data_IF_047076964661
#
_entry.id   IF_047076964661
#
_cell.length_a   1.000
_cell.length_b   1.000
_cell.length_c   1.000
_cell.angle_alpha   90.00
_cell.angle_beta   90.00
_cell.angle_gamma   90.00
#
_symmetry.space_group_name_H-M   'P 1'
#
loop_
_entity.id
_entity.type
_entity.pdbx_description
1 polymer ?
#
# COMPACT_ATOMS: atom_id res chain seq x y z
N UNK A 1 4.35 33.71 48.08
CA UNK A 1 3.94 33.04 46.94
C UNK A 1 5.01 32.25 45.93
N UNK A 2 6.40 32.35 45.86
CA UNK A 2 7.19 31.82 45.47
C UNK A 2 7.45 30.34 45.34
N UNK A 3 6.56 29.70 46.53
CA UNK A 3 7.12 28.12 47.12
C UNK A 3 6.00 27.59 46.07
N UNK A 4 5.07 27.55 45.55
CA UNK A 4 3.85 26.72 44.98
C UNK A 4 4.46 27.02 43.50
N UNK A 5 5.24 27.67 42.69
CA UNK A 5 5.47 28.04 41.66
C UNK A 5 6.27 27.24 41.03
N UNK A 6 7.52 26.36 41.49
CA UNK A 6 8.02 25.64 40.89
C UNK A 6 7.51 23.93 40.74
N UNK A 7 6.85 23.95 42.09
CA UNK A 7 5.27 22.85 42.10
C UNK A 7 4.82 22.86 40.73
N UNK A 8 3.66 24.26 40.43
CA UNK A 8 2.88 24.10 39.63
C UNK A 8 3.66 23.66 38.07
N UNK A 9 4.72 24.52 37.71
CA UNK A 9 5.62 24.01 36.85
C UNK A 9 5.54 22.76 36.35
N UNK A 10 6.46 21.94 37.87
CA UNK A 10 6.67 20.64 37.34
C UNK A 10 5.48 19.70 37.27
N UNK A 11 4.09 20.36 37.63
CA UNK A 11 2.97 19.47 37.51
C UNK A 11 2.87 19.46 36.20
N UNK A 12 2.96 20.88 35.56
CA UNK A 12 2.33 21.33 34.24
C UNK A 12 3.16 20.54 33.16
N UNK A 13 4.91 20.13 33.34
CA UNK A 13 5.20 19.11 32.60
C UNK A 13 4.90 18.23 32.27
N UNK A 14 4.59 17.47 33.80
CA UNK A 14 4.39 16.05 34.05
C UNK A 14 3.36 15.79 32.86
N UNK A 15 2.13 16.73 33.56
CA UNK A 15 0.93 16.89 32.53
C UNK A 15 1.27 16.65 31.11
N UNK A 16 2.13 17.73 30.61
CA UNK A 16 2.40 17.93 29.48
C UNK A 16 3.02 16.46 28.37
N UNK A 17 3.96 15.74 29.52
CA UNK A 17 4.65 14.82 28.97
C UNK A 17 3.99 13.50 28.68
N UNK A 18 3.07 13.25 29.87
CA UNK A 18 2.11 12.53 29.65
C UNK A 18 1.11 12.40 28.81
N UNK A 19 0.78 13.88 28.52
CA UNK A 19 -0.11 13.87 27.34
C UNK A 19 0.23 13.38 26.01
N UNK A 20 1.61 13.36 26.00
CA UNK A 20 2.28 12.49 24.59
C UNK A 20 2.29 11.21 24.78
N UNK A 21 2.27 10.67 25.82
CA UNK A 21 2.29 9.04 25.85
C UNK A 21 1.06 8.54 25.79
N UNK A 22 -0.14 9.55 24.95
CA UNK A 22 -1.42 8.96 25.28
C UNK A 22 -1.45 9.04 23.73
N UNK A 23 -2.07 7.46 23.21
CA UNK A 23 -2.11 7.39 22.04
C UNK A 23 -3.30 8.23 21.46
N UNK A 24 -2.66 8.32 19.45
CA UNK A 24 -3.63 9.38 19.33
C UNK A 24 -4.93 8.85 18.53
N UNK A 25 -6.00 9.35 19.20
CA UNK A 25 -7.26 9.01 18.57
C UNK A 25 -7.26 9.19 17.56
N UNK A 26 -7.83 8.29 16.64
CA UNK A 26 -8.27 8.50 14.98
C UNK A 26 -10.04 8.60 14.98
N UNK A 27 -10.68 9.98 14.85
CA UNK A 27 -11.98 9.86 14.69
C UNK A 27 -12.32 8.85 13.62
N UNK A 28 -12.61 7.80 13.55
CA UNK A 28 -13.10 7.09 12.47
C UNK A 28 -14.04 5.64 12.69
N UNK A 29 -14.88 5.39 11.70
CA UNK A 29 -15.68 4.19 12.06
C UNK A 29 -14.96 2.93 12.41
N UNK A 30 -13.73 2.83 12.30
CA UNK A 30 -12.73 1.36 12.70
C UNK A 30 -11.81 2.12 13.87
N UNK A 31 -11.23 0.77 14.36
CA UNK A 31 -10.31 1.44 15.13
C UNK A 31 -8.72 0.99 14.95
N UNK A 32 -8.40 2.54 13.88
CA UNK A 32 -7.47 2.62 13.73
C UNK A 32 -5.81 2.33 14.34
N UNK A 33 -6.25 3.27 15.73
CA UNK A 33 -5.24 2.52 16.63
C UNK A 33 -4.83 0.97 17.20
N UNK A 34 -5.45 0.06 16.69
CA UNK A 34 -5.23 -1.43 16.81
C UNK A 34 -5.32 -1.76 15.69
N UNK A 35 -5.46 -1.50 14.33
CA UNK A 35 -4.65 -1.67 13.23
C UNK A 35 -3.50 -1.01 12.95
N UNK A 36 -2.96 0.25 13.45
CA UNK A 36 -1.84 0.78 13.54
C UNK A 36 -0.60 -0.17 14.01
N UNK A 37 -1.13 -0.86 15.26
CA UNK A 37 -0.65 -2.33 15.96
C UNK A 37 0.10 -3.34 14.83
N UNK A 38 -0.95 -3.51 13.84
CA UNK A 38 -0.65 -5.11 13.39
C UNK A 38 0.67 -5.13 12.98
N UNK A 39 1.71 -6.19 13.27
CA UNK A 39 2.62 -6.38 12.85
C UNK A 39 2.98 -6.59 10.97
N UNK A 40 4.08 -6.16 10.60
CA UNK A 40 4.44 -7.00 9.04
C UNK A 40 5.85 -7.01 9.21
N UNK A 41 6.47 -8.00 8.44
CA UNK A 41 7.46 -8.28 8.14
C UNK A 41 7.93 -7.19 6.89
N UNK A 42 8.89 -6.24 7.01
CA UNK A 42 9.46 -5.33 6.08
C UNK A 42 11.01 -5.04 6.04
N UNK A 43 11.26 -5.53 4.74
CA UNK A 43 12.85 -5.31 4.60
C UNK A 43 13.57 -6.04 5.72
N UNK A 44 13.47 -7.57 6.33
CA UNK A 44 13.64 -8.26 7.03
C UNK A 44 13.33 -8.48 8.25
N UNK A 45 12.77 -7.10 8.94
CA UNK A 45 12.21 -6.98 10.27
C UNK A 45 10.95 -6.76 10.39
N UNK A 46 10.34 -7.26 11.60
CA UNK A 46 8.81 -6.96 11.72
C UNK A 46 8.83 -5.28 12.42
N UNK A 47 8.01 -4.95 11.64
CA UNK A 47 7.06 -3.47 12.11
C UNK A 47 5.99 -3.54 12.17
N UNK A 48 5.43 -2.42 12.90
CA UNK A 48 3.93 -2.46 12.84
C UNK A 48 3.66 -1.16 11.71
N UNK A 49 2.43 -1.58 11.05
CA UNK A 49 1.68 -1.48 9.73
C UNK A 49 2.15 0.50 9.93
N UNK A 50 1.43 0.98 11.15
CA UNK A 50 1.95 2.62 10.83
C UNK A 50 3.15 2.98 10.63
N UNK A 51 4.30 2.25 10.80
CA UNK A 51 5.37 2.72 10.67
C UNK A 51 5.82 2.84 8.95
N UNK A 52 5.17 1.32 8.58
CA UNK A 52 5.19 1.34 7.11
C UNK A 52 4.79 2.69 6.38
N UNK A 53 2.93 2.84 6.88
CA UNK A 53 2.42 4.13 6.06
C UNK A 53 2.88 5.31 6.68
N UNK A 54 4.08 5.71 7.57
CA UNK A 54 4.70 6.87 7.76
C UNK A 54 6.26 6.88 7.02
N UNK A 55 6.57 5.64 7.13
CA UNK A 55 8.02 5.96 6.18
C UNK A 55 7.82 5.98 4.44
N UNK A 56 6.24 5.49 4.10
CA UNK A 56 6.24 5.41 2.58
C UNK A 56 5.86 6.72 2.19
N UNK A 57 4.90 7.64 3.11
CA UNK A 57 4.56 9.11 2.96
C UNK A 57 5.66 9.79 3.17
N UNK A 58 6.90 9.74 3.52
CA UNK A 58 7.68 10.32 3.85
C UNK A 58 8.40 10.14 2.58
N UNK A 59 8.69 9.06 1.65
CA UNK A 59 9.25 8.86 0.51
C UNK A 59 8.52 9.28 -0.58
N UNK A 60 7.26 9.25 -0.51
CA UNK A 60 5.97 10.13 -2.09
C UNK A 60 6.07 11.34 -1.89
N UNK A 61 5.81 12.21 -0.48
CA UNK A 61 5.81 13.02 -0.38
C UNK A 61 6.75 14.43 0.70
N UNK A 62 7.54 13.48 1.21
CA UNK A 62 8.42 14.42 2.32
C UNK A 62 7.51 14.48 3.68
N UNK A 63 6.73 14.50 3.91
CA UNK A 63 5.88 14.23 5.10
C UNK A 63 4.78 13.34 5.14
N UNK A 64 4.24 13.14 6.45
CA UNK A 64 3.24 12.09 7.00
C UNK A 64 1.75 12.95 7.03
N UNK A 65 1.66 14.22 6.92
CA UNK A 65 0.14 14.18 6.64
C UNK A 65 -0.29 14.42 5.28
N UNK A 66 -1.48 13.89 5.43
CA UNK A 66 -2.47 12.92 3.84
C UNK A 66 -3.91 14.16 4.14
N UNK A 67 -4.02 14.61 3.26
CA UNK A 67 -5.55 15.12 2.83
C UNK A 67 -6.06 14.67 1.93
N UNK A 68 -7.23 13.72 2.53
CA UNK A 68 -8.04 12.45 1.26
C UNK A 68 -8.95 14.10 0.22
N UNK A 69 -9.67 13.03 -0.59
CA UNK A 69 -10.11 13.70 -1.90
C UNK A 69 -11.28 14.75 -1.48
N UNK A 70 -11.68 14.31 -0.04
CA UNK A 70 -13.06 15.20 0.56
C UNK A 70 -12.45 16.05 1.55
N UNK A 71 -11.31 16.70 1.22
CA UNK A 71 -10.85 17.36 2.16
C UNK A 71 -10.17 17.12 3.76
N UNK A 72 -10.56 16.06 4.50
CA UNK A 72 -10.58 15.48 5.22
C UNK A 72 -8.94 15.38 5.71
N UNK A 73 -7.82 15.52 6.54
CA UNK A 73 -6.94 15.23 7.01
C UNK A 73 -7.27 13.81 7.53
N UNK A 74 -6.55 12.67 6.97
CA UNK A 74 -6.83 11.16 7.60
C UNK A 74 -4.93 11.03 7.98
N UNK A 75 -5.23 9.75 9.38
CA UNK A 75 -3.84 9.80 9.73
C UNK A 75 -3.27 8.96 8.52
N UNK A 76 -1.69 8.40 8.53
CA UNK A 76 -0.93 7.38 8.54
C UNK A 76 -1.57 6.29 7.91
N UNK A 77 -2.13 5.63 9.38
CA UNK A 77 -2.20 4.37 8.69
C UNK A 77 -3.88 4.14 8.33
N UNK A 78 -5.12 5.17 8.21
CA UNK A 78 -6.03 5.54 7.63
C UNK A 78 -5.65 5.41 6.16
N UNK A 79 -4.83 6.48 5.54
CA UNK A 79 -4.35 6.09 4.43
C UNK A 79 -3.78 4.81 3.58
N UNK A 80 -2.83 3.77 4.61
CA UNK A 80 -2.33 2.97 3.59
C UNK A 80 -3.56 2.13 3.78
N UNK A 81 -4.27 2.22 4.45
CA UNK A 81 -5.79 0.91 5.04
C UNK A 81 -6.43 1.35 3.78
N UNK A 82 -6.86 2.39 3.14
CA UNK A 82 -7.34 3.04 1.73
C UNK A 82 -6.36 2.62 0.66
N UNK A 83 -5.24 2.36 0.70
CA UNK A 83 -4.40 1.85 -0.20
C UNK A 83 -4.44 0.17 -0.57
N UNK A 84 -4.65 -0.58 0.85
CA UNK A 84 -4.75 -1.60 0.48
C UNK A 84 -6.14 -1.91 0.31
N UNK A 85 -7.45 -1.14 0.53
CA UNK A 85 -8.88 -1.99 0.59
C UNK A 85 -9.84 -0.53 -0.17
N UNK A 86 -9.29 0.22 -0.76
CA UNK A 86 -10.14 1.51 -1.33
C UNK A 86 -9.13 1.84 -1.96
N UNK A 87 -8.27 1.01 -2.99
CA UNK A 87 -7.55 1.81 -3.63
C UNK A 87 -8.38 2.80 -4.62
N UNK A 88 -9.80 3.23 -5.20
CA UNK A 88 -10.14 4.78 -5.63
C UNK A 88 -10.18 5.58 -5.11
N UNK A 89 -10.04 5.65 -3.56
CA UNK A 89 -10.12 6.60 -3.07
C UNK A 89 -8.52 6.67 -2.57
N UNK A 90 -8.10 6.09 -2.38
CA UNK A 90 -6.20 6.44 -2.15
C UNK A 90 -5.57 7.10 -3.32
N UNK A 91 -6.18 6.48 -4.48
CA UNK A 91 -5.68 7.32 -6.18
C UNK A 91 -6.10 8.56 -6.75
N UNK A 92 -6.77 8.78 -5.15
CA UNK A 92 -7.21 10.48 -5.74
C UNK A 92 -6.52 11.42 -4.76
N UNK A 93 -5.52 10.78 -3.61
CA UNK A 93 -5.16 11.21 -2.81
C UNK A 93 -3.82 12.12 -3.13
N UNK A 94 -3.74 13.39 -3.18
CA UNK A 94 -2.25 13.99 -3.64
C UNK A 94 -1.16 13.48 -2.90
N UNK A 95 -0.77 12.71 -2.83
CA UNK A 95 0.65 12.03 -2.17
C UNK A 95 1.81 11.99 -2.84
N UNK A 96 1.92 12.51 -4.39
CA UNK A 96 2.92 12.72 -5.22
C UNK A 96 3.85 13.55 -5.13
N UNK A 97 4.78 14.20 -4.33
CA UNK A 97 5.67 15.84 -4.81
C UNK A 97 6.30 15.62 -5.64
N UNK A 98 5.86 16.38 -6.83
CA UNK A 98 6.66 16.90 -8.19
C UNK A 98 7.20 18.13 -7.49
N UNK A 99 7.75 19.14 -7.98
CA UNK A 99 8.89 20.16 -7.79
C UNK A 99 9.57 20.56 -8.85
N UNK A 100 10.34 19.58 -10.11
CA UNK A 100 11.00 19.71 -11.11
C UNK A 100 10.11 20.05 -12.37
N UNK A 101 9.84 21.08 -12.71
CA UNK A 101 9.63 21.82 -13.85
C UNK A 101 9.11 21.37 -15.09
N UNK A 102 10.32 20.30 -15.25
CA UNK A 102 10.94 19.56 -16.41
C UNK A 102 10.05 18.09 -16.18
N UNK A 103 9.68 17.90 -14.55
CA UNK A 103 9.37 16.16 -14.65
C UNK A 103 7.73 16.81 -15.06
N UNK A 104 6.99 17.87 -14.40
CA UNK A 104 5.15 18.39 -14.54
C UNK A 104 5.20 18.37 -16.01
N UNK A 105 6.09 19.11 -16.38
CA UNK A 105 5.85 19.19 -18.41
C UNK A 105 6.20 17.53 -18.70
N UNK A 106 7.21 16.69 -18.12
CA UNK A 106 6.80 15.41 -18.68
C UNK A 106 5.22 14.37 -18.78
N UNK A 107 4.75 14.90 -17.70
CA UNK A 107 3.31 14.23 -16.90
C UNK A 107 2.47 15.23 -17.34
N UNK A 108 2.95 15.95 -18.04
CA UNK A 108 1.66 17.60 -18.55
C UNK A 108 0.59 17.77 -17.54
N UNK A 109 1.37 18.23 -16.30
CA UNK A 109 0.60 18.89 -15.30
C UNK A 109 1.54 20.15 -15.21
N UNK A 110 0.34 21.27 -14.20
CA UNK A 110 0.52 22.53 -14.22
C UNK A 110 0.55 22.60 -12.36
N UNK A 111 1.43 23.29 -11.82
CA UNK A 111 1.68 24.10 -10.24
C UNK A 111 0.27 23.89 -9.80
N UNK A 112 -0.95 24.76 -10.44
CA UNK A 112 -1.87 24.74 -10.41
C UNK A 112 -2.99 23.84 -9.85
N UNK A 113 -2.51 22.95 -10.92
CA UNK A 113 -3.30 21.38 -10.09
C UNK A 113 -3.04 20.49 -9.33
N UNK A 114 -1.80 21.13 -8.63
CA UNK A 114 -1.25 20.16 -7.14
C UNK A 114 -1.48 21.17 -6.51
N UNK A 115 -1.88 19.65 -5.24
CA UNK A 115 -2.32 20.61 -3.80
C UNK A 115 -0.89 21.28 -3.27
N UNK A 116 -0.79 22.77 -2.90
CA UNK A 116 0.17 23.35 -2.98
C UNK A 116 1.19 23.68 -3.62
N UNK A 117 0.58 23.74 -4.91
CA UNK A 117 1.32 24.13 -6.17
C UNK A 117 2.59 22.62 -6.47
N UNK A 118 2.36 21.44 -5.58
CA UNK A 118 3.65 20.40 -5.98
C UNK A 118 3.11 19.29 -5.33
N UNK A 119 1.92 18.61 -5.27
CA UNK A 119 1.20 17.31 -4.82
C UNK A 119 0.41 17.36 -5.52
N UNK A 120 0.58 15.92 -6.12
CA UNK A 120 -0.57 14.95 -7.42
C UNK A 120 -0.83 14.20 -6.70
N UNK A 121 -1.87 13.46 -7.33
CA UNK A 121 -2.48 11.97 -7.06
C UNK A 121 -1.70 11.51 -8.07
N UNK A 122 -2.30 9.87 -8.30
CA UNK A 122 -1.95 8.59 -9.14
C UNK A 122 -2.78 8.49 -10.56
N UNK A 123 -4.30 9.28 -10.21
CA UNK A 123 -5.23 9.73 -11.29
C UNK A 123 -4.74 10.71 -11.94
N UNK A 124 -4.23 12.00 -11.45
CA UNK A 124 -3.24 12.62 -12.12
C UNK A 124 -2.55 11.89 -13.19
N UNK A 125 -1.67 11.17 -12.64
CA UNK A 125 -0.14 10.27 -13.53
C UNK A 125 -0.73 10.07 -14.10
N UNK A 126 -1.60 9.13 -14.34
CA UNK A 126 -2.05 7.72 -15.24
C UNK A 126 -1.69 7.88 -16.45
N UNK A 127 -2.36 9.30 -17.12
CA UNK A 127 -2.04 8.96 -18.69
C UNK A 127 -0.79 9.40 -18.93
N UNK A 128 -0.02 9.52 -18.12
CA UNK A 128 1.41 9.53 -18.57
C UNK A 128 2.63 8.97 -18.20
N UNK A 129 1.84 7.94 -17.30
CA UNK A 129 2.88 6.66 -16.63
C UNK A 129 3.74 6.29 -17.50
N UNK A 130 3.55 6.19 -18.73
CA UNK A 130 4.17 4.96 -19.73
C UNK A 130 4.83 6.27 -19.93
N UNK A 131 5.04 7.20 -20.28
CA UNK A 131 6.04 8.25 -20.71
C UNK A 131 7.08 8.27 -19.72
N UNK A 132 6.70 8.68 -18.20
CA UNK A 132 7.48 8.70 -17.41
C UNK A 132 8.53 7.75 -17.06
N UNK A 133 8.02 6.46 -17.02
CA UNK A 133 8.66 5.26 -17.11
C UNK A 133 9.76 5.02 -17.97
N UNK A 134 9.48 5.68 -19.00
CA UNK A 134 10.44 5.65 -20.67
C UNK A 134 11.73 6.68 -20.32
N UNK A 135 11.24 7.74 -19.39
CA UNK A 135 12.01 8.57 -19.43
C UNK A 135 12.74 7.76 -17.48
N UNK A 136 12.57 7.46 -17.22
CA UNK A 136 13.31 6.63 -16.05
C UNK A 136 13.69 5.83 -16.56
N UNK A 137 13.51 4.76 -16.92
CA UNK A 137 14.93 3.71 -17.69
C UNK A 137 16.01 4.21 -18.86
N UNK A 138 15.57 5.38 -19.27
CA UNK A 138 16.52 5.91 -19.86
C UNK A 138 17.76 6.51 -18.61
N UNK A 139 17.33 7.37 -17.93
CA UNK A 139 17.85 7.53 -17.40
C UNK A 139 18.81 6.59 -16.14
N UNK A 140 17.95 5.59 -16.16
CA UNK A 140 18.52 3.88 -15.26
C UNK A 140 20.30 3.87 -16.06
N UNK A 141 20.13 3.76 -17.55
CA UNK A 141 21.27 3.41 -17.92
C UNK A 141 22.37 4.26 -17.81
N UNK A 142 22.24 5.46 -16.95
CA UNK A 142 23.32 6.44 -16.89
C UNK A 142 23.59 6.30 -15.71
N UNK A 143 24.94 6.47 -15.24
CA UNK A 143 25.32 5.92 -13.79
C UNK A 143 24.90 7.47 -13.01
N UNK A 144 23.97 7.19 -11.57
CA UNK A 144 23.56 7.95 -10.63
C UNK A 144 24.59 8.95 -10.40
N UNK A 145 25.78 9.19 -10.32
CA UNK A 145 26.63 10.50 -10.17
C UNK A 145 26.75 11.07 -10.92
N UNK A 146 26.18 11.06 -12.25
CA UNK A 146 26.49 12.03 -13.77
C UNK A 146 24.98 12.13 -14.07
N UNK A 147 23.68 11.66 -13.66
CA UNK A 147 22.48 12.24 -14.16
C UNK A 147 22.48 13.61 -13.82
N UNK A 148 21.48 14.04 -14.77
CA UNK A 148 20.86 15.73 -14.60
C UNK A 148 20.16 15.42 -13.52
N UNK A 149 19.35 16.86 -13.06
CA UNK A 149 18.63 16.95 -12.43
C UNK A 149 17.33 15.94 -12.46
N UNK A 150 17.11 16.70 -13.54
CA UNK A 150 15.60 16.17 -14.83
C UNK A 150 15.41 14.71 -14.55
N UNK A 151 17.08 13.63 -14.65
CA UNK A 151 16.64 12.51 -14.76
C UNK A 151 16.24 11.46 -13.64
N UNK A 152 17.61 12.48 -12.34
CA UNK A 152 17.13 11.92 -10.91
C UNK A 152 15.63 12.42 -10.46
N UNK A 153 14.95 13.09 -10.88
CA UNK A 153 13.59 13.73 -10.57
C UNK A 153 12.40 12.73 -11.10
N UNK A 154 12.84 12.35 -12.23
CA UNK A 154 12.14 11.47 -13.61
C UNK A 154 12.36 9.89 -12.32
N UNK A 155 13.34 9.72 -12.34
CA UNK A 155 13.79 8.37 -11.18
C UNK A 155 13.38 8.09 -9.87
N UNK A 156 13.20 9.48 -8.98
CA UNK A 156 12.47 9.26 -7.96
C UNK A 156 10.78 9.35 -8.15
N UNK A 157 10.38 10.03 -9.01
CA UNK A 157 8.98 9.52 -9.32
C UNK A 157 8.66 8.82 -9.52
N UNK A 158 9.41 7.89 -10.45
CA UNK A 158 8.96 6.14 -11.11
C UNK A 158 8.98 5.85 -9.96
N UNK A 159 9.76 5.75 -8.79
CA UNK A 159 10.67 4.74 -7.93
C UNK A 159 9.22 4.69 -6.63
N UNK A 160 8.83 6.00 -6.53
CA UNK A 160 7.43 6.52 -5.47
C UNK A 160 6.54 5.91 -6.28
N UNK A 161 6.25 6.12 -7.37
CA UNK A 161 4.81 5.52 -7.61
C UNK A 161 5.03 3.67 -8.03
N UNK A 162 6.28 2.96 -7.76
CA UNK A 162 6.25 1.71 -7.91
C UNK A 162 6.43 1.37 -6.23
N UNK A 163 6.83 2.33 -5.74
CA UNK A 163 6.51 2.20 -3.80
C UNK A 163 5.17 1.72 -3.44
N UNK A 164 4.55 2.84 -4.26
CA UNK A 164 3.14 3.27 -4.36
C UNK A 164 2.05 1.20 -4.53
N UNK A 165 2.24 1.14 -5.76
CA UNK A 165 1.65 -0.03 -6.40
C UNK A 165 2.20 -1.22 -5.88
N UNK A 166 3.59 -1.38 -5.25
CA UNK A 166 3.82 -2.58 -4.65
C UNK A 166 2.82 -3.19 -3.00
N UNK A 167 2.87 -1.69 -2.43
CA UNK A 167 1.84 -1.13 -0.85
C UNK A 167 0.51 -1.68 -1.66
N UNK A 168 -0.20 -1.38 -2.76
CA UNK A 168 -1.37 -1.47 -3.13
C UNK A 168 -1.45 -2.99 -3.33
N UNK A 169 -0.77 -3.58 -4.10
CA UNK A 169 -0.72 -5.35 -4.45
C UNK A 169 -0.31 -6.01 -3.12
N UNK A 170 0.07 -5.63 -1.78
CA UNK A 170 0.16 -6.36 -0.48
C UNK A 170 -1.13 -6.65 -0.23
N UNK A 171 -1.91 -5.47 -0.36
CA UNK A 171 -3.32 -5.28 0.32
C UNK A 171 -4.67 -6.67 -0.50
N UNK A 172 -4.62 -5.93 -1.90
CA UNK A 172 -5.54 -6.47 -3.02
C UNK A 172 -4.90 -6.41 -4.34
N UNK A 173 -5.73 -7.31 -5.09
CA UNK A 173 -5.40 -7.70 -6.95
C UNK A 173 -5.29 -5.80 -7.71
N UNK A 174 -3.71 -5.40 -7.92
CA UNK A 174 -4.00 -4.62 -8.52
C UNK A 174 -4.97 -4.33 -9.79
N UNK A 175 -5.71 -3.22 -10.08
CA UNK A 175 -6.82 -3.13 -11.22
C UNK A 175 -8.01 -3.73 -11.33
N UNK A 176 -8.36 -4.84 -9.91
CA UNK A 176 -9.36 -4.92 -9.54
C UNK A 176 -10.22 -4.44 -8.60
N UNK A 177 -11.37 -4.03 -9.24
CA UNK A 177 -12.65 -3.14 -7.96
C UNK A 177 -13.44 -4.11 -7.25
N UNK A 178 -13.51 -5.49 -8.05
CA UNK A 178 -14.72 -6.52 -7.47
C UNK A 178 -13.61 -7.54 -6.59
N UNK A 179 -12.42 -7.54 -6.36
CA UNK A 179 -11.56 -8.64 -5.68
C UNK A 179 -12.37 -9.40 -4.47
N UNK A 180 -12.58 -7.86 -3.94
CA UNK A 180 -12.84 -8.75 -1.91
C UNK A 180 -14.17 -9.63 -1.78
N UNK A 181 -14.92 -9.09 -3.27
CA UNK A 181 -16.14 -9.23 -3.30
C UNK A 181 -16.29 -11.09 -4.14
N UNK A 182 -15.30 -11.23 -5.02
CA UNK A 182 -14.98 -12.60 -5.67
C UNK A 182 -13.79 -13.55 -4.56
N UNK A 183 -12.91 -13.24 -3.50
CA UNK A 183 -12.34 -13.62 -2.38
C UNK A 183 -13.35 -14.38 -1.49
N UNK A 184 -14.58 -13.44 -1.05
CA UNK A 184 -15.37 -13.94 -0.98
C UNK A 184 -16.25 -15.16 -1.13
N UNK A 185 -16.69 -14.69 -2.29
CA UNK A 185 -17.37 -15.58 -3.24
C UNK A 185 -16.34 -17.18 -2.98
N UNK A 186 -15.15 -16.84 -3.22
CA UNK A 186 -14.33 -17.63 -3.22
C UNK A 186 -13.96 -18.71 -1.91
N UNK A 187 -14.05 -18.20 -0.85
CA UNK A 187 -13.87 -18.69 0.50
C UNK A 187 -15.14 -19.24 0.86
N UNK A 188 -16.58 -18.87 0.60
CA UNK A 188 -17.64 -19.42 0.76
C UNK A 188 -18.03 -21.17 0.16
N UNK A 189 -16.89 -21.20 -1.18
CA UNK A 189 -17.52 -22.10 -2.49
C UNK A 189 -16.08 -22.96 -2.50
N UNK A 190 -15.16 -22.84 -1.86
CA UNK A 190 -14.12 -23.10 -1.76
C UNK A 190 -13.83 -24.57 -2.09
N UNK A 191 -14.06 -25.74 -1.63
CA UNK A 191 -14.32 -26.99 -1.45
C UNK A 191 -14.81 -27.29 -3.04
N UNK A 192 -16.38 -26.88 -3.09
CA UNK A 192 -16.94 -27.17 -4.31
C UNK A 192 -15.94 -26.46 -5.68
N UNK A 193 -15.58 -25.44 -5.63
CA UNK A 193 -14.52 -24.59 -6.47
C UNK A 193 -13.39 -25.23 -7.01
N UNK A 194 -12.98 -25.81 -5.62
CA UNK A 194 -11.61 -27.21 -6.11
C UNK A 194 -11.93 -28.51 -6.48
N UNK A 195 -13.04 -28.71 -6.51
CA UNK A 195 -13.36 -30.17 -6.93
C UNK A 195 -14.08 -30.01 -8.59
N UNK A 196 -14.46 -28.44 -8.77
CA UNK A 196 -14.88 -28.40 -10.16
C UNK A 196 -13.68 -27.98 -11.02
N UNK A 197 -12.78 -27.46 -10.36
CA UNK A 197 -11.79 -27.09 -11.38
C UNK A 197 -10.80 -28.66 -11.14
N UNK A 198 -10.42 -29.70 -10.35
CA UNK A 198 -9.98 -30.67 -10.63
C UNK A 198 -10.62 -31.57 -11.88
N UNK A 199 -11.89 -31.65 -11.74
CA UNK A 199 -13.28 -32.38 -12.62
C UNK A 199 -12.61 -31.59 -14.53
N UNK A 200 -12.22 -30.08 -14.66
CA UNK A 200 -12.42 -30.07 -15.52
C UNK A 200 -11.48 -30.10 -16.01
N UNK A 201 -9.96 -30.21 -14.99
CA UNK A 201 -8.66 -30.70 -15.45
C UNK A 201 -8.50 -31.98 -16.45
N UNK A 202 -9.65 -32.96 -15.65
CA UNK A 202 -9.11 -34.19 -16.25
C UNK A 202 -10.27 -34.29 -17.75
N UNK A 203 -11.10 -33.66 -17.85
CA UNK A 203 -11.58 -33.59 -19.06
C UNK A 203 -11.57 -32.86 -20.37
N UNK A 204 -10.43 -32.02 -20.23
CA UNK A 204 -9.73 -31.97 -21.68
C UNK A 204 -10.32 -31.11 -23.06
N UNK A 205 -11.63 -30.54 -22.85
CA UNK A 205 -12.59 -30.37 -24.00
C UNK A 205 -13.46 -29.78 -24.38
N UNK A 206 -14.25 -29.82 -22.46
CA UNK A 206 -15.67 -28.51 -22.85
C UNK A 206 -15.55 -27.84 -21.44
N UNK A 207 -16.26 -26.63 -21.42
CA UNK A 207 -16.04 -25.60 -21.49
C UNK A 207 -15.68 -25.37 -20.09
N UNK A 208 -14.78 -24.21 -19.92
CA UNK A 208 -14.66 -23.71 -18.47
C UNK A 208 -15.94 -23.43 -17.73
N UNK A 209 -16.38 -24.17 -16.44
CA UNK A 209 -17.15 -23.53 -15.66
C UNK A 209 -16.58 -22.16 -14.80
N UNK A 210 -18.14 -21.40 -14.93
CA UNK A 210 -17.58 -20.40 -14.32
C UNK A 210 -16.79 -20.25 -13.07
N UNK A 211 -17.42 -21.45 -12.12
CA UNK A 211 -15.99 -21.56 -11.02
C UNK A 211 -14.63 -21.88 -11.52
N UNK A 212 -14.47 -22.39 -12.42
CA UNK A 212 -12.77 -22.79 -12.85
C UNK A 212 -12.13 -21.32 -13.65
N UNK A 213 -13.17 -20.37 -14.13
CA UNK A 213 -12.76 -18.99 -14.75
C UNK A 213 -12.54 -18.55 -13.68
N UNK A 214 -12.99 -18.43 -12.48
CA UNK A 214 -13.12 -17.18 -11.68
C UNK A 214 -11.78 -17.63 -10.63
N UNK A 215 -11.85 -19.55 -10.18
CA UNK A 215 -10.78 -19.53 -9.96
C UNK A 215 -9.30 -19.00 -10.45
N UNK A 216 -9.34 -19.52 -11.82
CA UNK A 216 -8.10 -19.36 -12.92
C UNK A 216 -7.51 -17.66 -13.25
N UNK A 217 -8.52 -16.57 -12.53
CA UNK A 217 -8.95 -15.35 -12.44
C UNK A 217 -7.96 -15.00 -10.75
N UNK A 218 -8.26 -15.36 -10.25
CA UNK A 218 -8.26 -15.47 -8.68
C UNK A 218 -6.70 -15.88 -8.70
N UNK A 219 -6.34 -17.08 -9.10
CA UNK A 219 -5.28 -17.95 -9.31
C UNK A 219 -4.00 -16.42 -9.50
N UNK A 220 -4.26 -16.18 -10.76
CA UNK A 220 -3.19 -15.01 -11.66
C UNK A 220 -3.52 -13.71 -10.41
N UNK A 221 -4.62 -13.56 -10.22
CA UNK A 221 -4.54 -12.25 -9.08
C UNK A 221 -3.78 -12.54 -8.08
N UNK A 222 -3.44 -13.67 -7.45
CA UNK A 222 -3.01 -14.02 -6.21
C UNK A 222 -1.19 -14.02 -6.42
N UNK A 223 -0.78 -14.41 -7.78
CA UNK A 223 0.65 -14.66 -8.26
C UNK A 223 1.15 -13.21 -8.60
N UNK A 224 0.54 -11.96 -9.36
CA UNK A 224 0.36 -11.17 -9.05
C UNK A 224 0.93 -10.44 -7.93
N UNK A 225 0.15 -10.74 -6.58
CA UNK A 225 0.08 -9.98 -5.61
C UNK A 225 1.63 -10.50 -4.68
N UNK A 226 1.52 -11.51 -4.96
CA UNK A 226 2.88 -12.45 -4.46
C UNK A 226 4.06 -11.66 -5.02
N UNK A 227 4.10 -11.72 -6.27
CA UNK A 227 5.36 -10.86 -7.09
C UNK A 227 5.55 -9.38 -6.91
N UNK A 228 4.33 -8.67 -6.46
CA UNK A 228 4.51 -7.25 -6.92
C UNK A 228 4.19 -6.88 -5.30
N UNK A 229 3.47 -7.55 -4.41
CA UNK A 229 3.61 -7.17 -2.68
C UNK A 229 4.43 -7.34 -2.18
N UNK A 230 4.75 -5.73 -1.88
CA UNK A 230 5.33 -4.97 -0.59
C UNK A 230 5.63 -5.87 0.66
N UNK A 231 4.61 -6.19 1.07
CA UNK A 231 4.05 -6.63 2.54
C UNK A 231 4.11 -8.22 2.85
N UNK A 232 4.87 -8.68 3.83
CA UNK A 232 4.27 -9.79 4.46
C UNK A 232 3.95 -9.75 5.46
N UNK A 233 2.33 -9.57 5.41
CA UNK A 233 1.22 -9.33 5.83
C UNK A 233 0.89 -10.59 6.89
N UNK A 234 1.21 -11.92 6.57
CA UNK A 234 0.83 -13.45 7.54
C UNK A 234 1.79 -13.76 8.08
N UNK A 235 1.46 -14.06 9.75
CA UNK A 235 2.74 -14.43 9.94
C UNK A 235 2.44 -15.80 9.84
N UNK A 236 3.90 -17.40 10.82
CA UNK A 236 3.81 -18.33 10.21
C UNK A 236 2.34 -18.82 11.59
N UNK A 237 2.10 -19.72 11.12
CA UNK A 237 1.14 -20.56 11.54
C UNK A 237 1.74 -21.03 13.15
N UNK A 238 2.71 -21.60 13.56
CA UNK A 238 3.34 -21.72 14.66
C UNK A 238 4.57 -20.74 14.94
N UNK A 239 4.51 -20.04 15.93
CA UNK A 239 5.26 -19.25 16.61
C UNK A 239 7.06 -19.73 16.01
N UNK A 240 7.37 -19.34 14.78
CA UNK A 240 8.30 -19.43 13.73
C UNK A 240 9.61 -18.81 14.78
N UNK A 241 10.72 -19.93 15.25
CA UNK A 241 11.91 -19.70 15.65
C UNK A 241 12.81 -18.98 14.01
N UNK A 242 12.34 -18.72 13.15
CA UNK A 242 12.20 -17.78 11.57
C UNK A 242 12.33 -16.54 11.58
N UNK A 243 12.18 -15.83 11.65
CA UNK A 243 11.62 -14.21 11.29
C UNK A 243 11.36 -14.03 9.60
N UNK A 244 11.88 -15.00 9.16
CA UNK A 244 11.83 -15.21 7.30
C UNK A 244 10.22 -15.65 6.90
N UNK A 245 9.75 -16.45 7.83
CA UNK A 245 8.65 -17.48 7.69
C UNK A 245 7.12 -16.58 7.19
N UNK A 246 7.24 -15.12 7.83
CA UNK A 246 6.13 -14.24 6.62
C UNK A 246 5.73 -14.31 5.15
N UNK A 247 4.64 -14.34 4.99
CA UNK A 247 4.11 -14.36 4.27
C UNK A 247 3.40 -13.40 3.37
N UNK A 248 3.50 -13.11 2.61
CA UNK A 248 2.39 -12.50 1.52
C UNK A 248 0.82 -12.74 1.44
N UNK A 249 -0.38 -11.80 1.43
CA UNK A 249 -1.39 -12.43 1.19
C UNK A 249 -1.20 -12.90 -0.46
N UNK A 250 -0.61 -13.08 -1.06
CA UNK A 250 -1.22 -13.70 -2.96
C UNK A 250 -0.59 -14.65 -2.48
N UNK A 251 0.82 -15.54 -1.66
CA UNK A 251 1.15 -16.32 -1.24
C UNK A 251 0.79 -17.65 -0.66
N UNK A 252 -0.21 -16.95 0.39
CA UNK A 252 -1.33 -17.59 1.26
C UNK A 252 -2.38 -18.12 0.42
N UNK A 253 -2.70 -17.45 -0.06
CA UNK A 253 -4.26 -17.68 -0.94
C UNK A 253 -3.33 -18.55 -2.12
N UNK A 254 -2.52 -18.84 -2.62
CA UNK A 254 -1.48 -19.41 -3.75
C UNK A 254 -1.84 -21.10 -2.78
N UNK A 255 -1.52 -21.36 -1.71
CA UNK A 255 -1.83 -22.41 -0.56
C UNK A 255 -2.40 -23.18 -0.52
N UNK A 256 -3.25 -22.07 -0.33
CA UNK A 256 -4.63 -22.12 -0.35
C UNK A 256 -5.87 -22.31 -1.26
N UNK A 257 -5.46 -22.65 -2.51
CA UNK A 257 -5.72 -22.99 -3.84
C UNK A 257 -5.02 -24.38 -3.87
N UNK A 258 -3.93 -24.53 -3.65
CA UNK A 258 -3.57 -25.49 -4.17
C UNK A 258 -4.02 -26.95 -3.01
N UNK A 259 -4.25 -26.35 -1.77
CA UNK A 259 -4.79 -27.78 -0.71
C UNK A 259 -6.30 -27.39 -0.94
N UNK A 260 -6.61 -26.59 -1.85
CA UNK A 260 -8.10 -26.26 -1.68
C UNK A 260 -9.03 -26.32 -0.60
N UNK A 261 -8.22 -26.21 0.71
CA UNK A 261 -8.98 -25.76 2.27
C UNK A 261 -7.71 -24.46 2.85
N UNK A 262 -8.33 -23.92 3.77
CA UNK A 262 -8.02 -23.00 4.77
C UNK A 262 -7.06 -23.51 5.76
#
# INVERSE_FOLDING_TARGET
MKTRFPWLVLAGTVVLVAWTLRPPRYPAEFDLAAASRLPTLVNGRVKPLDTVARTSLLLLQGRQRVVAADGRTISPIEWLLDVFYRPARADACRVFEIVHPEVLSLVNLAPAEGAGGKRFSLRQLQPRLAELERQARLADEVDSAVRTTFQRAAVQLRDAIVLYQHLQASGTAPGSETFLAELAQLEQNLPAAAAAVRASAAEQGHGTSPQAKTWLELSRAFTVMEQYGYLRLIPPASPATDATAWRTVGATWQATLAAGAI
#
